data_IF_176001605185
#
_entry.id   IF_176001605185
#
_cell.length_a   1.000
_cell.length_b   1.000
_cell.length_c   1.000
_cell.angle_alpha   90.00
_cell.angle_beta   90.00
_cell.angle_gamma   90.00
#
_symmetry.space_group_name_H-M   'P 1'
#
loop_
_entity.id
_entity.type
_entity.pdbx_description
1 polymer ?
#
# COMPACT_ATOMS: atom_id res chain seq x y z
N UNK A 1 9.90 3.83 7.74
CA UNK A 1 8.33 4.04 8.50
C UNK A 1 7.97 5.01 9.04
N UNK A 2 7.22 5.87 7.85
CA UNK A 2 7.07 7.30 8.27
C UNK A 2 4.94 7.04 8.60
N UNK A 3 5.09 7.33 9.60
CA UNK A 3 3.00 7.74 9.67
C UNK A 3 2.71 8.94 9.53
N UNK A 4 1.84 9.52 9.10
CA UNK A 4 1.26 10.58 8.78
C UNK A 4 -0.03 10.69 8.91
N UNK A 5 -1.22 11.62 9.47
CA UNK A 5 -2.01 11.43 10.13
C UNK A 5 -3.24 12.85 9.60
N UNK A 6 -4.05 13.04 8.74
CA UNK A 6 -4.53 13.77 8.51
C UNK A 6 -6.47 13.79 8.57
N UNK A 7 -7.13 14.87 8.86
CA UNK A 7 -8.79 14.22 9.61
C UNK A 7 -9.22 13.49 9.64
N UNK A 8 -9.33 13.36 8.31
CA UNK A 8 -9.98 11.87 8.12
C UNK A 8 -9.57 10.46 7.21
N UNK A 9 -7.64 10.61 7.32
CA UNK A 9 -7.36 9.20 6.81
C UNK A 9 -5.83 9.20 7.56
N UNK A 10 -5.46 7.97 7.97
CA UNK A 10 -4.30 8.30 8.49
C UNK A 10 -3.39 7.05 6.81
N UNK A 11 -2.32 7.44 6.73
CA UNK A 11 -1.62 6.00 5.95
C UNK A 11 -0.23 6.45 6.39
N UNK A 12 0.44 5.28 6.25
CA UNK A 12 1.66 4.39 6.41
C UNK A 12 2.30 4.17 5.23
N UNK A 13 3.38 4.92 5.32
CA UNK A 13 4.41 4.74 4.03
C UNK A 13 5.63 3.98 4.33
N UNK A 14 5.83 3.21 3.53
CA UNK A 14 7.17 2.21 3.39
C UNK A 14 7.74 2.45 2.27
N UNK A 15 9.16 2.59 2.28
CA UNK A 15 9.79 3.06 1.15
C UNK A 15 10.19 4.76 0.71
N UNK A 16 10.70 4.77 -0.33
CA UNK A 16 10.61 6.57 -0.52
C UNK A 16 9.47 7.05 -1.66
N UNK A 17 8.65 7.82 -1.45
CA UNK A 17 7.56 8.32 -2.18
C UNK A 17 8.16 9.72 -2.23
N UNK A 18 7.46 10.05 -3.40
CA UNK A 18 7.93 11.67 -4.24
C UNK A 18 6.58 11.93 -5.09
N UNK A 19 5.96 12.84 -4.47
CA UNK A 19 4.92 13.52 -5.06
C UNK A 19 5.45 15.19 -6.03
N UNK A 20 4.92 15.45 -7.35
CA UNK A 20 5.26 16.50 -7.66
C UNK A 20 4.68 17.76 -7.25
N UNK A 21 5.87 18.86 -6.89
CA UNK A 21 5.27 20.19 -6.43
C UNK A 21 4.14 20.59 -6.62
N UNK A 22 3.79 20.71 -8.16
CA UNK A 22 2.43 21.30 -8.30
C UNK A 22 1.31 20.65 -7.60
N UNK A 23 1.49 19.62 -7.15
CA UNK A 23 0.40 18.64 -6.35
C UNK A 23 0.49 20.29 -5.16
N UNK A 24 1.52 19.97 -4.35
CA UNK A 24 1.69 20.86 -2.65
C UNK A 24 1.39 22.39 -3.70
N UNK A 25 1.54 22.66 -4.16
CA UNK A 25 0.90 24.15 -4.63
C UNK A 25 -0.33 24.62 -4.69
N UNK A 26 -1.34 23.59 -5.46
CA UNK A 26 -2.44 22.81 -5.48
C UNK A 26 -3.33 22.89 -4.25
N UNK A 27 -2.51 21.88 -3.19
CA UNK A 27 -3.53 22.33 -2.48
C UNK A 27 -3.13 23.46 -1.40
N UNK A 28 -1.99 24.37 -1.11
CA UNK A 28 -2.13 25.29 -0.74
C UNK A 28 -2.93 26.91 -1.24
N UNK A 29 -3.08 26.63 -2.66
CA UNK A 29 -4.30 27.25 -3.08
C UNK A 29 -5.36 27.40 -2.71
N UNK A 30 -5.63 26.09 -2.38
CA UNK A 30 -6.71 25.09 -2.17
C UNK A 30 -7.31 25.80 -0.34
N UNK A 31 -5.90 26.23 0.23
CA UNK A 31 -6.25 26.65 1.58
C UNK A 31 -5.51 25.97 2.39
N UNK A 32 -5.02 24.71 2.12
CA UNK A 32 -4.26 23.30 3.10
C UNK A 32 -2.69 24.39 3.36
N UNK A 33 -2.93 24.20 4.91
CA UNK A 33 -1.50 24.45 4.99
C UNK A 33 -0.77 23.11 5.88
N UNK A 34 0.38 23.48 5.29
CA UNK A 34 1.47 22.23 5.18
C UNK A 34 2.21 22.11 6.80
N UNK A 35 2.70 21.31 7.86
CA UNK A 35 3.51 21.54 8.43
C UNK A 35 5.00 21.38 8.53
N UNK A 36 4.97 20.50 7.84
CA UNK A 36 6.48 19.74 6.99
C UNK A 36 6.44 19.89 5.34
N UNK A 37 7.82 19.29 4.79
CA UNK A 37 7.61 19.20 3.28
C UNK A 37 7.69 17.95 2.94
N UNK A 38 7.55 17.04 4.26
CA UNK A 38 7.49 15.41 4.12
C UNK A 38 6.76 15.04 2.75
N UNK A 39 7.16 14.38 2.28
CA UNK A 39 6.16 13.58 1.26
C UNK A 39 5.02 12.98 1.59
N UNK A 40 5.28 12.10 2.69
CA UNK A 40 4.14 11.96 3.59
C UNK A 40 2.86 12.42 4.03
N UNK A 41 2.98 13.75 4.24
CA UNK A 41 2.02 14.73 5.09
C UNK A 41 1.53 15.34 3.53
N UNK A 42 2.21 15.25 2.61
CA UNK A 42 2.00 15.89 1.08
C UNK A 42 0.77 14.73 0.62
N UNK A 43 1.03 13.16 0.86
CA UNK A 43 0.17 12.50 0.29
C UNK A 43 -0.97 12.11 1.16
N UNK A 44 -1.20 12.35 2.37
CA UNK A 44 -2.29 12.07 3.28
C UNK A 44 -3.06 13.25 2.83
N UNK A 45 -2.77 14.81 2.65
CA UNK A 45 -3.14 16.00 2.23
C UNK A 45 -3.81 15.71 1.40
N UNK A 46 -3.13 14.69 -0.35
CA UNK A 46 -3.89 14.37 -1.48
C UNK A 46 -4.61 13.43 -1.47
N UNK A 47 -4.59 12.46 0.05
CA UNK A 47 -6.14 11.23 -0.52
C UNK A 47 -7.01 12.02 -0.06
N UNK A 48 -6.64 13.17 1.53
CA UNK A 48 -7.75 13.86 1.93
C UNK A 48 -8.68 14.71 0.88
N UNK A 49 -7.78 15.52 -0.40
CA UNK A 49 -8.57 16.32 -1.17
C UNK A 49 -8.83 15.33 -2.00
N UNK A 50 -8.69 13.61 -2.44
CA UNK A 50 -9.23 12.86 -3.63
C UNK A 50 -10.35 12.60 -3.04
N UNK A 51 -10.40 12.19 -1.56
CA UNK A 51 -11.81 11.56 -0.69
C UNK A 51 -12.67 12.52 -0.74
N UNK A 52 -12.25 13.81 -0.69
CA UNK A 52 -13.35 14.39 -0.77
C UNK A 52 -14.42 14.89 -2.20
N UNK A 53 -13.92 14.13 -3.17
CA UNK A 53 -14.00 14.65 -4.88
C UNK A 53 -14.41 12.91 -5.33
N UNK A 54 -14.18 12.00 -4.72
CA UNK A 54 -14.96 10.63 -4.88
C UNK A 54 -15.57 9.97 -3.92
N UNK A 55 -16.81 9.36 -4.47
CA UNK A 55 -17.52 8.57 -3.72
C UNK A 55 -16.94 7.42 -2.74
N UNK A 56 -15.86 6.99 -3.58
CA UNK A 56 -15.26 5.33 -3.23
C UNK A 56 -14.23 5.93 -2.00
N UNK A 57 -13.66 5.01 -1.88
CA UNK A 57 -12.10 5.46 -0.77
C UNK A 57 -11.28 4.45 -1.77
N UNK A 58 -11.58 3.65 -2.23
CA UNK A 58 -10.74 3.07 -3.26
C UNK A 58 -10.54 4.23 -4.63
N UNK A 59 -11.26 4.80 -5.21
CA UNK A 59 -11.61 5.30 -6.36
C UNK A 59 -10.57 6.77 -6.11
N UNK A 60 -10.60 7.63 -5.03
CA UNK A 60 -10.23 8.38 -4.58
C UNK A 60 -8.43 7.42 -4.39
N UNK A 61 -7.96 7.26 -3.99
CA UNK A 61 -6.89 6.33 -3.52
C UNK A 61 -6.33 5.94 -5.06
N UNK A 62 -6.84 5.55 -5.89
CA UNK A 62 -6.37 5.28 -7.42
C UNK A 62 -6.06 6.77 -7.93
N UNK A 63 -7.31 7.59 -7.66
CA UNK A 63 -6.57 9.07 -8.23
C UNK A 63 -5.49 10.03 -8.02
N UNK A 64 -5.39 9.35 -6.60
CA UNK A 64 -3.98 9.72 -5.51
C UNK A 64 -2.62 9.24 -6.32
N UNK A 65 -2.76 8.15 -6.37
CA UNK A 65 -1.90 6.96 -6.77
C UNK A 65 -1.13 7.55 -8.44
N UNK A 66 -1.87 7.86 -9.14
CA UNK A 66 -1.71 8.44 -10.52
C UNK A 66 -0.80 9.56 -10.47
N UNK A 67 -0.61 10.21 -9.00
CA UNK A 67 0.42 11.61 -8.87
C UNK A 67 1.67 10.90 -8.41
N UNK A 68 1.39 10.12 -7.73
CA UNK A 68 2.70 9.58 -6.94
C UNK A 68 3.97 8.98 -7.70
N UNK A 69 5.05 8.97 -7.49
CA UNK A 69 6.10 8.30 -8.29
C UNK A 69 6.85 7.84 -6.99
N UNK A 70 8.09 6.78 -7.31
CA UNK A 70 9.00 6.07 -6.58
C UNK A 70 9.21 4.59 -6.46
N UNK A 71 9.29 4.05 -5.15
CA UNK A 71 9.54 2.84 -4.78
C UNK A 71 9.31 2.81 -2.97
N UNK A 72 7.24 2.56 -3.15
CA UNK A 72 6.78 2.94 -1.80
C UNK A 72 5.82 1.53 -1.74
N UNK A 73 5.57 1.42 -0.70
CA UNK A 73 4.17 0.53 0.05
C UNK A 73 3.47 1.08 0.56
N UNK A 74 2.05 1.26 0.53
CA UNK A 74 1.56 2.40 0.94
C UNK A 74 0.44 1.67 1.92
N UNK A 75 -0.10 1.83 3.13
CA UNK A 75 -1.50 1.10 3.98
C UNK A 75 -2.02 2.56 4.54
N UNK A 76 -3.71 2.41 3.74
CA UNK A 76 -4.28 3.65 4.23
C UNK A 76 -5.43 2.76 5.22
N UNK A 77 -6.11 3.80 5.98
CA UNK A 77 -6.70 3.76 7.03
C UNK A 77 -7.79 4.73 6.56
N UNK A 78 -9.25 4.55 6.35
CA UNK A 78 -10.47 5.79 6.20
C UNK A 78 -11.35 5.48 7.33
N UNK A 79 -11.96 7.23 7.30
CA UNK A 79 -13.35 6.89 8.40
C UNK A 79 -13.97 6.93 7.95
N UNK A 80 -14.54 6.99 6.70
CA UNK A 80 -15.93 6.67 5.63
C UNK A 80 -16.11 5.15 5.64
N UNK A 81 -14.73 4.30 6.01
CA UNK A 81 -14.48 2.73 5.60
C UNK A 81 -13.88 2.66 6.83
N UNK A 82 -14.64 2.06 8.16
CA UNK A 82 -14.02 1.54 9.40
C UNK A 82 -13.67 0.20 9.18
N UNK A 83 -12.35 -0.23 9.47
CA UNK A 83 -12.68 -2.19 9.44
C UNK A 83 -11.62 -2.08 8.30
N UNK A 84 -11.44 -1.38 7.46
CA UNK A 84 -11.03 -1.92 5.93
C UNK A 84 -9.37 -1.27 5.84
N UNK A 85 -8.61 -1.95 5.59
CA UNK A 85 -7.14 -1.77 5.14
C UNK A 85 -7.24 -1.40 3.77
N UNK A 86 -7.01 -0.45 3.08
CA UNK A 86 -6.66 -0.04 1.55
C UNK A 86 -4.81 -0.49 1.67
N UNK A 87 -4.41 -1.45 1.14
CA UNK A 87 -2.86 -1.44 0.69
C UNK A 87 -2.68 -1.66 -0.82
N UNK A 88 -1.28 -0.72 -0.97
CA UNK A 88 -0.41 -0.80 -1.81
C UNK A 88 0.66 -1.07 -1.88
N UNK A 89 1.23 -2.34 -3.08
CA UNK A 89 2.41 -2.70 -3.71
C UNK A 89 2.85 -1.99 -5.03
N UNK A 90 4.10 -0.70 -4.30
CA UNK A 90 4.87 -0.15 -5.57
C UNK A 90 6.09 0.16 -5.19
N UNK A 91 6.75 -1.14 -5.93
CA UNK A 91 8.23 -1.36 -5.36
C UNK A 91 8.62 -2.01 -3.82
N UNK A 92 8.38 -1.41 -3.31
CA UNK A 92 7.98 -2.16 -2.05
C UNK A 92 7.14 -3.38 -1.56
N UNK A 93 7.94 -4.54 -1.50
CA UNK A 93 7.27 -5.79 -1.13
C UNK A 93 6.36 -5.62 0.37
N UNK A 94 4.66 -6.13 -0.11
CA UNK A 94 4.00 -5.83 0.95
C UNK A 94 3.06 -7.92 0.92
N UNK A 95 2.70 -8.20 1.90
CA UNK A 95 2.27 -9.60 1.77
C UNK A 95 1.30 -9.56 3.04
N UNK A 96 0.11 -9.96 2.63
CA UNK A 96 -1.28 -10.18 3.38
C UNK A 96 -1.33 -11.21 4.13
N UNK A 97 -1.40 -11.28 5.45
CA UNK A 97 -1.24 -11.95 6.18
C UNK A 97 -2.82 -13.19 6.57
N UNK A 98 -3.27 -13.92 5.98
CA UNK A 98 -4.72 -14.75 6.09
C UNK A 98 -5.53 -15.39 7.89
N UNK A 99 -5.11 -14.87 8.81
CA UNK A 99 -5.79 -15.40 9.77
C UNK A 99 -7.37 -15.64 9.78
N UNK A 100 -7.59 -16.64 10.98
CA UNK A 100 -8.90 -16.49 11.38
C UNK A 100 -9.72 -15.86 11.97
N UNK A 101 -10.55 -15.18 11.36
CA UNK A 101 -11.15 -13.86 11.89
C UNK A 101 -10.86 -12.69 11.98
N UNK A 102 -9.57 -12.17 11.35
CA UNK A 102 -8.35 -11.25 11.45
C UNK A 102 -7.39 -11.39 10.02
N UNK A 103 -6.93 -10.39 9.50
CA UNK A 103 -6.09 -10.36 8.56
C UNK A 103 -5.14 -8.92 8.49
N UNK A 104 -3.81 -9.68 8.60
CA UNK A 104 -2.79 -8.82 8.72
C UNK A 104 -1.86 -8.35 7.75
N UNK A 105 -1.47 -7.58 7.66
CA UNK A 105 -0.24 -6.97 6.18
C UNK A 105 0.63 -6.04 7.11
N UNK A 106 1.60 -6.84 6.49
CA UNK A 106 2.82 -6.67 6.18
C UNK A 106 3.88 -6.20 5.60
N UNK A 107 4.93 -5.49 5.19
CA UNK A 107 6.53 -5.43 4.31
C UNK A 107 7.30 -7.23 4.95
N UNK A 108 6.73 -7.79 5.92
CA UNK A 108 7.71 -8.78 6.28
C UNK A 108 6.73 -9.81 7.46
N UNK A 109 6.61 -11.30 6.49
CA UNK A 109 5.88 -12.30 6.72
C UNK A 109 6.13 -12.83 8.00
N UNK A 110 7.34 -12.40 8.54
CA UNK A 110 7.86 -12.85 9.60
C UNK A 110 7.10 -12.20 10.63
N UNK A 111 6.38 -10.71 10.25
CA UNK A 111 5.64 -10.26 11.78
C UNK A 111 4.37 -10.50 11.65
N UNK A 112 4.10 -11.66 10.94
CA UNK A 112 2.21 -12.07 11.01
C UNK A 112 2.55 -13.59 11.41
N UNK A 113 4.32 -14.00 11.44
CA UNK A 113 3.76 -15.55 12.03
C UNK A 113 3.14 -16.19 13.17
N UNK A 114 2.82 -14.86 13.99
CA UNK A 114 1.69 -15.21 15.48
C UNK A 114 0.62 -15.27 15.27
N UNK A 115 0.11 -14.50 14.25
CA UNK A 115 -1.21 -14.66 13.68
C UNK A 115 -1.37 -15.81 12.64
N UNK A 116 -0.36 -15.85 11.70
CA UNK A 116 -0.91 -17.13 10.55
C UNK A 116 0.29 -17.15 9.69
N UNK A 117 0.43 -18.48 9.37
CA UNK A 117 1.65 -19.16 8.06
C UNK A 117 1.47 -18.91 6.79
N UNK A 118 -0.25 -18.65 6.50
CA UNK A 118 -0.56 -18.15 5.34
C UNK A 118 -0.44 -17.25 4.76
N UNK A 119 -0.13 -16.61 3.61
CA UNK A 119 0.23 -15.35 2.86
C UNK A 119 -0.41 -15.18 1.83
N UNK A 120 -0.72 -13.84 1.19
CA UNK A 120 -1.32 -14.16 0.03
C UNK A 120 0.33 -12.52 -0.07
N UNK A 121 1.13 -12.55 -1.43
CA UNK A 121 1.64 -11.54 -2.06
C UNK A 121 0.94 -10.81 -3.05
N UNK A 122 1.10 -9.36 -3.21
CA UNK A 122 0.75 -8.24 -3.43
C UNK A 122 1.88 -8.33 -4.63
N UNK A 123 1.82 -8.50 -5.75
CA UNK A 123 2.52 -7.76 -7.38
C UNK A 123 2.96 -6.47 -7.01
N UNK A 124 3.82 -6.08 -8.31
CA UNK A 124 3.95 -4.67 -8.40
C UNK A 124 2.63 -3.95 -9.25
N UNK A 125 2.31 -2.94 -8.34
CA UNK A 125 1.46 -2.20 -8.60
C UNK A 125 -0.06 -2.73 -8.21
N UNK A 126 0.02 -3.81 -7.38
CA UNK A 126 -1.61 -4.13 -6.64
C UNK A 126 -1.90 -3.57 -5.61
N UNK A 127 -3.30 -2.80 -5.68
CA UNK A 127 -3.65 -2.34 -4.96
C UNK A 127 -4.86 -3.90 -4.26
N UNK A 128 -4.84 -3.67 -2.86
CA UNK A 128 -5.93 -4.50 -2.12
C UNK A 128 -6.60 -3.97 -1.11
N UNK A 129 -7.87 -4.05 -0.86
CA UNK A 129 -8.96 -3.84 0.08
C UNK A 129 -8.83 -4.96 1.01
N UNK A 130 -8.61 -4.83 2.65
CA UNK A 130 -8.40 -5.98 3.70
C UNK A 130 -9.19 -5.78 4.54
N UNK A 131 -10.34 -6.34 4.61
CA UNK A 131 -11.21 -6.66 5.80
C UNK A 131 -10.63 -7.97 7.01
N UNK A 132 -11.45 -7.67 7.96
CA UNK A 132 -10.86 -8.83 9.49
C UNK A 132 -11.35 -10.27 8.25
N UNK A 133 -12.60 -10.03 7.32
CA UNK A 133 -13.48 -11.01 7.11
C UNK A 133 -12.63 -12.04 5.07
N UNK A 134 -12.08 -10.79 4.77
CA UNK A 134 -12.07 -10.60 3.53
C UNK A 134 -11.05 -10.10 3.17
N UNK A 135 -10.11 -10.21 1.49
CA UNK A 135 -10.00 -9.17 0.94
C UNK A 135 -10.21 -9.65 -0.27
N UNK A 136 -9.92 -8.65 -1.29
CA UNK A 136 -9.88 -8.44 -2.49
C UNK A 136 -8.42 -7.52 -3.44
N UNK A 137 -8.03 -8.35 -4.49
CA UNK A 137 -6.76 -7.57 -5.13
C UNK A 137 -7.37 -7.07 -6.50
N UNK A 138 -6.65 -5.54 -6.86
CA UNK A 138 -6.85 -5.33 -8.36
C UNK A 138 -5.18 -5.10 -8.46
N UNK A 139 -5.16 -5.36 -9.92
CA UNK A 139 -4.44 -5.50 -10.52
C UNK A 139 -4.15 -3.90 -11.07
N UNK A 140 -2.86 -3.33 -11.39
CA UNK A 140 -2.21 -1.75 -11.81
C UNK A 140 -3.42 -1.46 -12.89
N UNK A 141 -4.01 -2.16 -14.14
CA UNK A 141 -5.09 -1.65 -15.03
C UNK A 141 -6.64 -1.43 -14.06
N UNK A 142 -6.55 -1.91 -12.88
CA UNK A 142 -7.67 -1.85 -12.05
C UNK A 142 -8.60 -2.91 -12.24
N UNK A 143 -7.89 -4.24 -13.11
CA UNK A 143 -9.49 -5.57 -12.80
C UNK A 143 -8.64 -6.20 -11.62
N UNK A 144 -9.82 -6.83 -11.21
CA UNK A 144 -9.97 -8.08 -9.94
C UNK A 144 -9.82 -9.14 -10.43
N UNK A 145 -8.27 -9.50 -9.22
CA UNK A 145 -7.25 -10.53 -9.84
C UNK A 145 -7.01 -11.80 -8.38
N UNK A 146 -6.98 -12.57 -8.46
CA UNK A 146 -7.07 -13.63 -7.85
C UNK A 146 -5.28 -14.09 -7.69
N UNK A 147 -4.50 -13.79 -6.25
CA UNK A 147 -3.47 -14.00 -5.91
C UNK A 147 -3.95 -15.39 -4.87
N UNK A 148 -2.69 -15.78 -5.15
CA UNK A 148 -2.61 -17.61 -4.62
C UNK A 148 -2.08 -17.26 -3.03
N UNK A 149 -2.92 -17.86 -2.14
CA UNK A 149 -2.23 -17.92 -0.80
C UNK A 149 -1.74 -19.66 -0.48
N UNK A 150 -0.20 -19.45 -0.12
CA UNK A 150 0.79 -19.59 0.03
C UNK A 150 1.32 -19.61 1.58
N UNK A 151 1.64 -21.31 2.11
CA UNK A 151 2.15 -21.20 3.33
C UNK A 151 3.41 -20.53 3.46
N UNK A 152 3.91 -19.49 4.45
CA UNK A 152 5.33 -19.27 4.53
C UNK A 152 6.29 -20.46 5.05
N UNK A 153 7.33 -20.36 3.93
CA UNK A 153 8.38 -21.48 4.54
C UNK A 153 9.75 -20.51 4.31
N UNK A 154 9.82 -21.04 5.64
CA UNK A 154 11.21 -20.44 6.17
C UNK A 154 12.49 -20.32 5.91
N UNK A 155 13.10 -21.06 4.41
CA UNK A 155 13.74 -21.13 3.69
C UNK A 155 13.71 -20.34 2.37
N UNK A 156 13.08 -19.65 1.93
CA UNK A 156 12.66 -18.81 0.78
C UNK A 156 12.79 -17.78 1.33
N UNK A 157 13.76 -16.96 2.07
CA UNK A 157 14.15 -15.39 2.30
C UNK A 157 14.69 -14.80 0.91
N UNK A 158 13.92 -14.53 -0.22
CA UNK A 158 14.19 -13.48 -1.27
C UNK A 158 15.58 -14.41 -1.79
N UNK A 159 16.13 -15.10 -2.41
CA UNK A 159 17.00 -15.33 -3.43
C UNK A 159 16.72 -14.18 -4.75
N UNK A 160 17.73 -13.36 -4.41
CA UNK A 160 18.25 -12.17 -5.93
C UNK A 160 18.75 -13.26 -6.88
N UNK A 161 17.84 -13.54 -7.87
CA UNK A 161 18.31 -14.07 -9.25
C UNK A 161 19.40 -13.18 -10.18
N UNK A 162 20.13 -13.07 -9.63
CA UNK A 162 21.43 -12.64 -10.78
C UNK A 162 21.55 -14.08 -11.75
N UNK A 163 20.54 -14.42 -12.68
CA UNK A 163 21.32 -15.44 -13.70
C UNK A 163 21.94 -14.97 -14.39
N UNK A 164 23.58 -15.08 -14.12
CA UNK A 164 24.23 -15.18 -15.62
C UNK A 164 24.89 -16.58 -15.09
N UNK A 165 24.63 -17.63 -16.50
CA UNK A 165 25.17 -18.81 -16.73
C UNK A 165 26.51 -19.14 -16.57
N UNK A 166 27.20 -20.20 -16.25
CA UNK A 166 27.77 -21.31 -16.78
C UNK A 166 27.29 -22.74 -16.36
N UNK A 167 27.12 -23.80 -17.02
CA UNK A 167 27.54 -24.94 -16.53
C UNK A 167 29.16 -25.78 -16.34
N UNK A 168 29.12 -26.58 -15.40
CA UNK A 168 30.70 -27.05 -14.96
C UNK A 168 30.26 -28.26 -15.48
N UNK A 169 31.28 -28.83 -16.40
CA UNK A 169 31.29 -30.25 -16.59
C UNK A 169 32.71 -30.30 -15.89
#
# INVERSE_FOLDING_TARGET
>A
MECHWDEAATAVIIGNMSAPSSSRLRLECLGHTFRSNSSAELTCALLGHYCKRHESVKTAIDAMLAELSGKFALIVLHEREPGTLYCLHHGEPLAIGIGIGEHGVSARAESLLQITDRFVWLEEDDTARVRADAFQVWDGSGEEVKRDIVNYVPSLGRSNSNGSHSPCL
#
